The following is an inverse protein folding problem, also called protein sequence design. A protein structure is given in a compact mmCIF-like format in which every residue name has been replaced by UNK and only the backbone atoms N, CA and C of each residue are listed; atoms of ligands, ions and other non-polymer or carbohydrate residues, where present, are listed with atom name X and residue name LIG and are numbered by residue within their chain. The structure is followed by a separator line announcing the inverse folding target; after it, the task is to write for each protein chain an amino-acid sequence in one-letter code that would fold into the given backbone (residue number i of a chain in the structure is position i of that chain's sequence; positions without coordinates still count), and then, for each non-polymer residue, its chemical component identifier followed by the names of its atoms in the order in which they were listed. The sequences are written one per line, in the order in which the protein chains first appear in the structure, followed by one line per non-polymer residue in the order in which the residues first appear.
data_IF_487994263474
#
_entry.id   IF_487994263474
#
_cell.length_a   1.000
_cell.length_b   1.000
_cell.length_c   1.000
_cell.angle_alpha   90.00
_cell.angle_beta   90.00
_cell.angle_gamma   90.00
#
_symmetry.space_group_name_H-M   'P 1'
#
loop_
_entity.id
_entity.type
_entity.pdbx_description
1 polymer ?
#
# COMPACT_ATOMS: atom_id res chain seq x y z
N UNK A 1 19.57 6.12 -5.07
CA UNK A 1 19.19 5.50 -5.79
C UNK A 1 17.86 5.68 -6.18
N UNK A 2 17.04 5.61 -7.34
CA UNK A 2 15.26 6.32 -7.20
C UNK A 2 14.77 4.96 -7.63
N UNK A 3 13.84 4.51 -7.21
CA UNK A 3 12.81 3.51 -7.63
C UNK A 3 11.15 3.89 -7.98
N UNK A 4 10.91 3.75 -8.89
CA UNK A 4 9.50 4.32 -9.72
C UNK A 4 8.46 3.53 -8.82
N UNK A 5 7.07 3.70 -8.26
CA UNK A 5 6.65 3.04 -7.48
C UNK A 5 5.52 2.26 -8.81
N UNK A 6 5.22 1.02 -8.34
CA UNK A 6 4.44 0.29 -9.10
C UNK A 6 2.93 0.41 -8.87
N UNK A 7 1.59 -0.33 -10.04
CA UNK A 7 0.33 0.21 -9.00
C UNK A 7 0.23 -1.06 -8.39
N UNK A 8 -0.17 -1.08 -6.94
CA UNK A 8 -0.55 -2.31 -6.34
C UNK A 8 -1.85 -2.76 -7.10
N UNK A 9 -1.59 -4.59 -7.43
CA UNK A 9 -2.76 -4.93 -7.89
C UNK A 9 -3.49 -5.04 -6.53
N UNK A 10 -5.25 -5.44 -7.35
CA UNK A 10 -6.18 -6.18 -6.59
C UNK A 10 -6.33 -6.82 -5.31
N UNK A 11 -5.48 -8.04 -5.83
CA UNK A 11 -5.22 -9.12 -5.50
C UNK A 11 -4.28 -9.25 -3.85
N UNK A 12 -3.24 -7.94 -3.94
CA UNK A 12 -2.73 -7.78 -2.76
C UNK A 12 -3.30 -7.10 -2.16
N UNK A 13 -4.26 -5.99 -2.23
CA UNK A 13 -4.84 -5.03 -1.50
C UNK A 13 -6.19 -6.22 -0.76
N UNK A 14 -6.69 -6.98 -1.49
CA UNK A 14 -7.63 -8.08 -1.35
C UNK A 14 -7.33 -9.17 -0.23
N UNK A 15 -5.85 -9.22 -0.04
CA UNK A 15 -5.01 -10.50 0.73
C UNK A 15 -5.00 -9.39 2.50
N UNK A 16 -5.25 -8.14 2.53
CA UNK A 16 -5.44 -7.19 3.51
C UNK A 16 -6.69 -6.93 4.45
N UNK A 17 -7.35 -6.36 3.19
CA UNK A 17 -8.74 -5.91 3.26
C UNK A 17 -9.61 -6.31 2.43
N UNK A 18 -10.69 -5.79 3.07
CA UNK A 18 -12.00 -6.32 2.91
C UNK A 18 -13.03 -5.14 3.10
N UNK A 19 -13.63 -4.90 1.95
CA UNK A 19 -14.00 -3.29 1.90
C UNK A 19 -15.92 -3.79 1.98
N UNK A 20 -16.07 -2.49 2.63
CA UNK A 20 -17.68 -2.57 2.36
C UNK A 20 -18.55 -1.08 2.06
N UNK A 21 -19.09 -0.94 0.68
CA UNK A 21 -19.70 -2.18 -0.04
C UNK A 21 -18.83 -2.97 -0.96
N UNK A 22 -17.96 -1.97 -0.77
CA UNK A 22 -16.13 -2.83 -1.96
C UNK A 22 -15.47 -2.09 -1.65
N UNK A 23 -14.08 -2.46 -2.13
CA UNK A 23 -12.70 -2.05 -2.38
C UNK A 23 -12.32 -0.24 -2.93
N UNK A 24 -13.10 -0.34 -4.30
CA UNK A 24 -12.91 0.16 -5.99
C UNK A 24 -13.71 1.32 -4.58
N UNK A 25 -14.84 1.46 -4.10
CA UNK A 25 -15.56 2.43 -3.77
C UNK A 25 -14.53 3.29 -3.08
N UNK A 26 -13.51 2.86 -1.59
CA UNK A 26 -12.78 3.19 -1.14
C UNK A 26 -11.47 3.90 -1.76
N UNK A 27 -10.92 2.79 -2.38
CA UNK A 27 -9.26 2.95 -2.73
C UNK A 27 -9.20 3.36 -3.87
N UNK A 28 -8.74 4.47 -4.22
CA UNK A 28 -8.18 5.33 -5.02
C UNK A 28 -6.72 4.68 -5.76
N UNK A 29 -6.88 5.21 -7.34
CA UNK A 29 -5.66 4.77 -7.65
C UNK A 29 -4.25 5.42 -6.90
N UNK A 30 -4.14 6.67 -5.93
CA UNK A 30 -3.22 7.36 -5.39
C UNK A 30 -2.79 6.16 -3.88
N UNK A 31 -3.97 5.82 -3.89
CA UNK A 31 -3.80 4.62 -2.33
C UNK A 31 -2.99 3.33 -2.94
N UNK A 32 -2.99 2.63 -4.37
CA UNK A 32 -2.27 1.58 -4.88
C UNK A 32 -1.11 2.02 -5.39
N UNK A 33 -1.01 3.63 -5.59
CA UNK A 33 0.45 4.03 -6.14
C UNK A 33 1.29 4.32 -4.56
N UNK A 34 0.86 5.05 -3.58
CA UNK A 34 1.38 4.56 -2.12
C UNK A 34 1.76 3.49 -1.53
N UNK A 35 0.87 2.20 -2.16
CA UNK A 35 1.13 0.86 -1.44
C UNK A 35 2.18 0.09 -2.63
N UNK A 36 2.39 0.63 -3.99
CA UNK A 36 3.58 0.05 -4.60
C UNK A 36 4.46 0.74 -4.60
N UNK A 37 4.62 1.60 -4.31
CA UNK A 37 5.77 2.96 -3.47
C UNK A 37 6.52 1.89 -2.67
N UNK A 38 6.02 1.27 -1.50
CA UNK A 38 6.32 1.17 -0.04
C UNK A 38 6.46 -1.00 -0.80
N UNK A 39 5.96 -1.65 -1.74
CA UNK A 39 6.38 -2.86 -2.12
C UNK A 39 7.54 -2.60 -2.94
N UNK A 40 7.72 -1.47 -3.94
CA UNK A 40 9.17 -1.15 -4.73
C UNK A 40 9.86 -0.95 -3.76
N UNK A 41 10.32 -0.29 -3.20
CA UNK A 41 11.19 -0.21 -1.70
C UNK A 41 11.88 -1.31 -1.00
N UNK A 42 10.57 -1.91 -0.52
CA UNK A 42 10.79 -3.26 -0.05
C UNK A 42 11.73 -4.40 -0.82
N UNK A 43 11.11 -4.74 -2.17
CA UNK A 43 11.83 -5.56 -3.06
C UNK A 43 13.40 -5.19 -3.54
N UNK A 44 13.25 -4.19 -3.30
CA UNK A 44 15.37 -3.26 -3.56
C UNK A 44 16.17 -4.21 -2.53
N UNK A 45 15.27 -3.90 -1.16
CA UNK A 45 16.14 -4.56 -0.31
C UNK A 45 16.29 -5.73 -0.22
N UNK A 46 14.98 -6.84 -0.51
CA UNK A 46 14.96 -8.13 -0.04
C UNK A 46 15.67 -8.93 -1.55
N UNK A 47 16.32 -7.87 -2.50
CA UNK A 47 16.92 -8.54 -3.56
C UNK A 47 18.05 -8.21 -3.82
N UNK A 48 18.88 -7.65 -2.82
CA UNK A 48 19.75 -7.16 -2.42
C UNK A 48 20.61 -5.88 -3.63
N UNK A 49 19.36 -4.83 -3.82
CA UNK A 49 19.86 -4.13 -5.00
C UNK A 49 20.30 -2.83 -4.24
N UNK A 50 19.81 -2.90 -2.82
CA UNK A 50 20.34 -1.78 -1.74
C UNK A 50 20.37 -2.29 -0.54
N UNK A 51 21.54 -1.50 0.32
CA UNK A 51 21.17 -2.16 1.83
C UNK A 51 19.89 -1.62 2.75
N UNK A 52 19.43 -0.57 2.73
CA UNK A 52 18.24 0.58 2.78
C UNK A 52 17.27 0.88 2.25
N UNK A 53 16.34 1.20 2.22
CA UNK A 53 15.50 2.24 1.95
C UNK A 53 14.33 2.91 2.22
N UNK A 54 13.77 3.92 1.62
CA UNK A 54 12.64 5.01 2.44
C UNK A 54 11.50 4.88 1.08
N UNK A 55 10.59 4.55 1.47
CA UNK A 55 9.10 4.91 1.00
C UNK A 55 8.62 6.02 1.20
N UNK A 56 8.78 7.46 -0.05
CA UNK A 56 8.18 8.77 0.36
C UNK A 56 6.57 8.72 -0.22
N UNK A 57 5.39 8.27 0.18
CA UNK A 57 4.42 7.78 0.23
C UNK A 57 3.12 8.30 0.14
N UNK A 58 2.55 8.88 -0.48
CA UNK A 58 0.97 9.28 0.35
C UNK A 58 0.02 8.89 -0.37
N UNK A 59 -1.53 8.44 -0.10
CA UNK A 59 -2.02 9.11 1.49
C UNK A 59 -1.29 7.83 2.23
N UNK A 60 -1.17 8.11 3.78
CA UNK A 60 -0.76 7.24 4.73
C UNK A 60 -1.60 5.61 4.76
N UNK A 61 -1.25 4.93 5.40
CA UNK A 61 -2.13 3.35 5.94
C UNK A 61 -2.05 2.99 7.75
N UNK A 62 -1.23 2.90 8.25
CA UNK A 62 -0.91 2.41 9.55
C UNK A 62 -2.26 2.50 10.41
N UNK A 63 -3.15 3.25 10.16
CA UNK A 63 -4.90 3.40 11.00
C UNK A 63 -5.89 2.66 10.38
N UNK A 64 -5.49 1.77 8.79
CA UNK A 64 -6.47 1.48 8.17
C UNK A 64 -6.84 0.00 9.05
N UNK A 65 -7.94 -0.45 8.79
CA UNK A 65 -8.33 -1.68 9.52
C UNK A 65 -8.68 -2.36 8.25
N UNK A 66 -8.85 -4.19 8.53
CA UNK A 66 -8.87 -5.30 7.82
C UNK A 66 -10.22 -4.73 7.13
N UNK A 67 -11.10 -4.10 7.79
CA UNK A 67 -12.68 -3.86 7.17
C UNK A 67 -13.01 -2.39 7.01
N UNK A 68 -12.92 -1.88 5.41
CA UNK A 68 -12.71 -0.78 4.80
C UNK A 68 -14.26 -0.16 4.35
N UNK A 69 -14.51 0.55 5.31
CA UNK A 69 -16.12 0.95 4.99
C UNK A 69 -16.01 3.01 5.87
N UNK A 70 -14.93 3.32 5.26
CA UNK A 70 -15.22 4.74 5.46
C UNK A 70 -13.09 4.54 5.78
N UNK A 71 -12.78 6.32 6.19
CA UNK A 71 -11.38 6.01 6.40
C UNK A 71 -11.17 6.45 7.88
N UNK A 72 -9.74 6.20 8.30
CA UNK A 72 -9.57 6.14 9.84
C UNK A 72 -8.61 7.13 9.82
N UNK A 73 -8.26 7.77 10.40
CA UNK A 73 -7.11 8.75 10.76
C UNK A 73 -6.56 8.87 9.18
N UNK A 74 -6.70 9.55 8.22
CA UNK A 74 -6.19 9.81 7.21
C UNK A 74 -5.73 8.47 6.03
N UNK A 75 -5.77 7.32 7.00
CA UNK A 75 -6.07 5.89 6.03
C UNK A 75 -7.14 5.47 5.58
N UNK A 76 -6.64 4.74 4.50
CA UNK A 76 -8.37 3.96 3.58
C UNK A 76 -7.62 2.54 3.84
N UNK A 77 -6.23 2.58 2.96
CA UNK A 77 -5.74 1.34 3.16
C UNK A 77 -4.42 1.30 3.95
N UNK A 78 -3.57 0.28 4.53
CA UNK A 78 -2.85 -0.09 5.48
C UNK A 78 -1.37 -0.22 4.38
N UNK A 79 -0.72 0.47 4.13
CA UNK A 79 0.56 0.50 3.00
C UNK A 79 1.46 -0.54 3.62
N UNK A 80 2.21 -0.77 4.35
CA UNK A 80 3.04 -1.55 5.48
C UNK A 80 2.39 -2.92 5.31
N UNK A 81 1.04 -3.01 5.47
CA UNK A 81 0.19 -4.50 5.74
C UNK A 81 0.32 -4.78 4.19
N UNK A 82 0.09 -3.76 2.84
CA UNK A 82 -0.01 -4.71 2.05
C UNK A 82 1.17 -4.81 1.15
N UNK A 83 2.42 -3.92 1.90
CA UNK A 83 3.77 -4.29 1.53
C UNK A 83 3.89 -5.32 1.54
N UNK A 84 4.13 -6.34 2.91
CA UNK A 84 4.16 -7.53 3.03
C UNK A 84 3.54 -8.83 2.25
N UNK A 85 2.73 -8.61 1.65
CA UNK A 85 1.82 -9.53 0.79
C UNK A 85 2.58 -9.94 -0.75
#
# INVERSE_FOLDING_TARGET
MEYNPIVADWDTIERVHVGAPDLESWVTEAHRVSAGGAIAAADAVMRGEVDCAFALVRPPGHHAMAMVHGIRGFCTINIEAVMIQ
#
